data_IF_829120962657
#
_entry.id   IF_829120962657
#
_cell.length_a   1.000
_cell.length_b   1.000
_cell.length_c   1.000
_cell.angle_alpha   90.00
_cell.angle_beta   90.00
_cell.angle_gamma   90.00
#
_symmetry.space_group_name_H-M   'P 1'
#
loop_
_entity.id
_entity.type
_entity.pdbx_description
1 polymer ?
#
# COMPACT_ATOMS: atom_id res chain seq x y z
N UNK A 1 -9.88 16.69 18.48
CA UNK A 1 -10.04 15.58 17.94
C UNK A 1 -9.29 14.78 18.02
N UNK A 2 -9.73 13.50 19.00
CA UNK A 2 -8.48 12.25 18.79
C UNK A 2 -8.39 11.90 17.63
N UNK A 3 -6.94 12.17 17.05
CA UNK A 3 -6.39 12.01 15.75
C UNK A 3 -6.21 10.09 15.54
N UNK A 4 -6.80 9.84 14.59
CA UNK A 4 -6.97 7.80 14.77
C UNK A 4 -5.53 7.78 14.65
N UNK A 5 -5.10 7.28 15.64
CA UNK A 5 -3.80 6.74 16.31
C UNK A 5 -3.34 5.42 15.50
N UNK A 6 -4.41 4.85 15.00
CA UNK A 6 -4.38 3.73 14.57
C UNK A 6 -3.69 3.22 13.05
N UNK A 7 -2.95 2.57 12.44
CA UNK A 7 -2.23 2.91 11.42
C UNK A 7 -3.03 1.66 10.67
N UNK A 8 -3.02 2.02 9.45
CA UNK A 8 -4.00 0.44 8.42
C UNK A 8 -3.14 0.58 7.38
N UNK A 9 -2.95 -1.13 7.25
CA UNK A 9 -2.17 -1.26 6.59
C UNK A 9 -2.81 -2.28 5.42
N UNK A 10 -2.93 -2.18 4.19
CA UNK A 10 -3.15 -3.39 3.68
C UNK A 10 -2.16 -4.39 3.18
N UNK A 11 -2.83 -5.89 3.02
CA UNK A 11 -1.91 -6.67 2.55
C UNK A 11 -3.22 -7.56 0.96
N UNK A 12 -3.29 -6.89 -0.10
CA UNK A 12 -4.53 -7.82 -0.53
C UNK A 12 -4.19 -8.66 -1.36
N UNK A 13 -4.95 -9.89 -1.28
CA UNK A 13 -4.47 -11.00 -1.43
C UNK A 13 -4.88 -11.92 -3.02
N UNK A 14 -5.59 -10.70 -3.55
CA UNK A 14 -6.79 -11.08 -4.63
C UNK A 14 -7.54 -11.67 -4.32
N UNK A 15 -7.96 -11.66 -3.79
CA UNK A 15 -9.15 -12.85 -3.13
C UNK A 15 -10.17 -11.75 -2.49
N UNK A 16 -11.76 -11.30 -3.42
CA UNK A 16 -12.77 -10.50 -2.79
C UNK A 16 -11.96 -9.04 -3.48
N UNK A 17 -12.21 -9.25 -4.99
CA UNK A 17 -11.62 -8.29 -6.06
C UNK A 17 -12.30 -6.92 -5.24
N UNK A 18 -13.49 -6.92 -5.02
CA UNK A 18 -14.07 -5.42 -5.03
C UNK A 18 -14.10 -4.87 -3.40
N UNK A 19 -13.60 -5.63 -2.99
CA UNK A 19 -13.77 -5.64 -1.37
C UNK A 19 -12.16 -5.22 -0.92
N UNK A 20 -11.07 -5.50 -1.79
CA UNK A 20 -9.83 -5.41 -1.74
C UNK A 20 -9.74 -3.60 -1.87
N UNK A 21 -10.64 -3.03 -3.23
CA UNK A 21 -10.32 -1.90 -3.59
C UNK A 21 -11.00 -1.10 -2.12
N UNK A 22 -11.52 -1.60 -1.74
CA UNK A 22 -12.01 -0.63 -0.44
C UNK A 22 -11.35 -0.59 0.98
N UNK A 23 -10.75 -1.94 1.09
CA UNK A 23 -9.81 -2.04 1.97
C UNK A 23 -8.66 -0.95 1.78
N UNK A 24 -8.53 -0.94 0.71
CA UNK A 24 -6.85 0.12 -0.17
C UNK A 24 -7.40 1.50 0.46
N UNK A 25 -8.09 1.25 0.05
CA UNK A 25 -8.93 2.82 0.00
C UNK A 25 -8.72 3.61 1.57
N UNK A 26 -9.31 2.77 2.51
CA UNK A 26 -9.31 2.79 3.73
C UNK A 26 -7.71 2.85 4.44
N UNK A 27 -6.83 2.35 4.03
CA UNK A 27 -5.67 2.30 4.46
C UNK A 27 -4.65 3.21 4.30
N UNK A 28 -3.70 2.88 4.87
CA UNK A 28 -2.44 3.80 4.99
C UNK A 28 -1.52 3.98 4.12
N UNK A 29 -1.04 2.36 3.95
CA UNK A 29 0.04 2.10 3.45
C UNK A 29 -0.19 0.50 2.66
N UNK A 30 0.18 -0.04 1.72
CA UNK A 30 0.06 -1.21 1.40
C UNK A 30 0.83 -2.07 1.28
N UNK A 31 1.27 -3.38 1.52
CA UNK A 31 2.23 -4.16 0.95
C UNK A 31 1.71 -5.20 0.06
N UNK A 32 2.30 -5.27 -0.97
CA UNK A 32 1.97 -6.08 -2.59
C UNK A 32 3.22 -7.02 -1.79
N UNK A 33 2.53 -8.21 -2.51
CA UNK A 33 3.78 -9.80 -2.70
C UNK A 33 2.85 -10.17 -4.10
N UNK A 34 3.90 -10.59 -4.90
CA UNK A 34 4.01 -10.41 -6.14
C UNK A 34 3.45 -12.22 -6.13
N UNK A 35 3.12 -12.35 -7.01
CA UNK A 35 2.55 -13.81 -7.39
C UNK A 35 1.34 -13.69 -7.31
N UNK A 36 0.12 -13.60 -6.51
CA UNK A 36 -1.23 -13.35 -5.87
C UNK A 36 -2.13 -12.71 -7.15
N UNK A 37 -2.84 -13.08 -7.71
CA UNK A 37 -3.43 -12.49 -8.62
C UNK A 37 -4.10 -11.22 -8.60
N UNK A 38 -4.49 -9.99 -9.53
CA UNK A 38 -4.84 -9.05 -8.89
C UNK A 38 -4.02 -8.09 -8.50
N UNK A 39 -2.53 -8.44 -7.78
CA UNK A 39 -1.34 -7.60 -6.71
C UNK A 39 -1.31 -6.51 -7.38
N UNK A 40 -1.11 -6.67 -8.86
CA UNK A 40 -0.62 -5.24 -9.54
C UNK A 40 -1.76 -4.79 -10.05
N UNK A 41 -2.64 -4.48 -10.03
CA UNK A 41 -4.07 -3.98 -10.00
C UNK A 41 -4.12 -3.09 -9.21
N UNK A 42 -4.28 -3.96 -7.85
CA UNK A 42 -4.54 -3.56 -6.60
C UNK A 42 -3.34 -2.28 -5.95
N UNK A 43 -1.93 -2.87 -5.90
CA UNK A 43 -1.32 -1.78 -6.23
C UNK A 43 -0.99 -0.52 -6.82
N UNK A 44 -1.06 -0.76 -8.03
CA UNK A 44 -1.51 0.25 -9.07
C UNK A 44 -2.52 1.71 -8.43
N UNK A 45 -4.22 1.14 -7.99
CA UNK A 45 -4.79 1.20 -7.39
C UNK A 45 -4.59 2.19 -6.34
N UNK A 46 -3.64 1.96 -5.09
CA UNK A 46 -3.17 2.27 -4.09
C UNK A 46 -2.10 4.08 -4.42
N UNK A 47 -1.37 3.33 -5.34
CA UNK A 47 -0.84 4.75 -5.90
C UNK A 47 -1.14 5.73 -6.73
N UNK A 48 -2.21 5.27 -7.25
CA UNK A 48 -3.25 6.74 -7.74
C UNK A 48 -3.80 7.30 -6.89
N UNK A 49 -3.83 6.33 -5.71
CA UNK A 49 -4.35 7.36 -4.40
C UNK A 49 -3.50 8.00 -3.58
N UNK A 50 -2.50 7.77 -3.85
CA UNK A 50 -1.22 8.86 -3.32
C UNK A 50 -0.31 8.04 -2.15
N UNK A 51 -1.11 7.04 -2.00
CA UNK A 51 -0.05 6.04 -1.49
C UNK A 51 0.99 5.04 -1.62
N UNK A 52 1.53 4.79 -0.71
CA UNK A 52 2.80 4.27 -0.64
C UNK A 52 2.53 2.78 -0.47
N UNK A 53 2.84 1.94 -1.75
CA UNK A 53 2.97 0.76 -1.63
C UNK A 53 4.68 -0.34 -1.41
N UNK A 54 4.59 -0.71 -0.47
CA UNK A 54 5.82 -1.48 -0.22
C UNK A 54 5.85 -3.20 -0.98
N UNK A 55 6.73 -3.41 -1.83
CA UNK A 55 6.57 -4.43 -2.99
C UNK A 55 7.62 -5.71 -2.44
N UNK A 56 7.16 -6.82 -1.66
CA UNK A 56 8.03 -7.96 -1.72
C UNK A 56 7.65 -8.78 -3.39
N UNK A 57 9.01 -8.85 -3.89
CA UNK A 57 8.67 -9.00 -5.53
C UNK A 57 9.21 -8.28 -5.88
N UNK A 58 8.66 -8.30 -7.46
CA UNK A 58 9.41 -7.91 -8.59
C UNK A 58 7.85 -7.22 -8.99
N UNK A 59 6.67 -6.21 -8.64
CA UNK A 59 6.03 -5.55 -9.15
C UNK A 59 6.15 -4.55 -9.98
N UNK A 60 5.84 -4.21 -11.29
CA UNK A 60 6.42 -3.38 -12.31
C UNK A 60 4.75 -2.63 -12.58
N UNK A 61 5.28 -1.27 -12.14
CA UNK A 61 3.93 -0.47 -11.65
C UNK A 61 4.74 1.59 -12.58
N UNK A 62 3.69 1.39 -13.19
CA UNK A 62 3.96 3.17 -13.80
C UNK A 62 3.76 4.32 -12.69
N UNK A 63 4.10 5.31 -12.12
CA UNK A 63 3.88 6.50 -11.64
C UNK A 63 3.82 7.51 -12.32
N UNK A 64 3.02 8.63 -11.73
CA UNK A 64 2.77 9.73 -11.95
C UNK A 64 3.57 10.56 -10.86
N UNK A 65 3.86 11.88 -11.28
CA UNK A 65 4.71 12.91 -10.36
C UNK A 65 3.75 12.98 -8.97
N UNK A 66 2.39 13.10 -9.16
CA UNK A 66 1.60 13.53 -8.25
C UNK A 66 1.21 11.69 -7.33
N UNK A 67 1.61 10.80 -8.07
CA UNK A 67 0.78 9.55 -7.29
C UNK A 67 2.14 9.26 -6.14
N UNK A 68 1.23 8.28 -5.28
CA UNK A 68 2.30 7.27 -4.52
C UNK A 68 3.25 7.14 -4.97
N UNK A 69 4.10 6.25 -4.30
CA UNK A 69 5.65 5.34 -4.41
C UNK A 69 5.39 4.23 -4.24
N UNK A 70 5.89 3.23 -5.33
CA UNK A 70 6.47 1.94 -4.95
C UNK A 70 8.00 1.73 -4.48
N UNK A 71 7.89 1.08 -3.24
CA UNK A 71 9.10 0.71 -2.71
C UNK A 71 9.42 -0.63 -2.38
N UNK A 72 10.26 -1.08 -2.75
CA UNK A 72 10.65 -2.88 -3.20
C UNK A 72 11.58 -3.43 -1.57
N UNK A 73 11.21 -4.26 -1.12
CA UNK A 73 11.70 -5.26 0.44
C UNK A 73 11.75 -6.22 0.29
N UNK A 74 12.82 -7.31 -0.46
CA UNK A 74 11.47 -8.59 0.02
C UNK A 74 12.00 -9.43 1.46
N UNK A 75 12.41 -8.93 2.36
CA UNK A 75 12.75 -9.38 3.84
C UNK A 75 11.10 -9.06 4.15
N UNK A 76 10.18 -9.82 4.45
CA UNK A 76 8.80 -9.54 5.17
C UNK A 76 9.06 -8.84 6.72
N UNK A 77 10.09 -8.78 6.81
CA UNK A 77 9.64 -8.28 8.35
C UNK A 77 10.37 -6.70 8.23
N UNK A 78 11.18 -6.27 7.07
CA UNK A 78 11.49 -5.00 6.66
C UNK A 78 10.44 -4.29 5.80
N UNK A 79 9.75 -5.39 5.14
CA UNK A 79 8.76 -4.68 4.55
C UNK A 79 7.81 -4.06 5.50
N UNK A 80 7.31 -4.85 6.34
CA UNK A 80 6.36 -4.49 7.67
C UNK A 80 6.72 -3.00 8.28
N UNK A 81 7.95 -2.99 8.65
CA UNK A 81 8.83 -2.03 9.19
C UNK A 81 8.60 -0.52 8.38
N UNK A 82 8.60 -0.60 6.88
CA UNK A 82 9.10 0.52 5.95
C UNK A 82 7.39 0.72 5.61
N UNK A 83 6.21 0.10 5.81
CA UNK A 83 4.70 0.11 4.96
C UNK A 83 4.46 0.92 6.81
N UNK A 84 4.48 0.72 8.00
CA UNK A 84 4.34 1.29 9.17
C UNK A 84 4.79 2.79 9.20
N UNK A 85 6.14 3.20 8.46
CA UNK A 85 6.70 3.99 8.65
C UNK A 85 5.71 4.93 7.39
N UNK A 86 5.79 4.37 6.45
CA UNK A 86 5.17 5.21 5.52
C UNK A 86 3.31 5.37 5.63
N UNK A 87 3.14 4.58 6.44
CA UNK A 87 1.61 4.91 6.99
C UNK A 87 1.58 6.15 8.00
N UNK A 88 2.59 6.27 8.07
CA UNK A 88 2.81 7.33 9.69
C UNK A 88 2.51 8.61 8.66
N UNK A 89 3.44 8.95 8.01
CA UNK A 89 3.60 9.66 6.77
C UNK A 89 2.50 10.45 6.23
N UNK A 90 1.96 9.08 5.71
CA UNK A 90 0.76 9.08 5.08
C UNK A 90 -0.83 9.89 6.31
N UNK A 91 -0.34 9.79 7.28
CA UNK A 91 -1.42 10.10 8.30
C UNK A 91 -1.03 11.43 8.39
N UNK A 92 0.46 12.26 8.75
CA UNK A 92 0.40 13.00 8.77
C UNK A 92 -0.08 13.83 7.64
N UNK A 93 0.50 13.84 6.62
CA UNK A 93 0.14 14.98 5.76
C UNK A 93 -1.40 14.57 4.73
N UNK A 94 -1.84 13.98 4.59
CA UNK A 94 -3.28 13.50 4.59
C UNK A 94 -4.41 13.22 5.28
N UNK A 95 -4.45 12.80 6.80
CA UNK A 95 -4.82 12.93 7.92
C UNK A 95 -4.75 13.66 9.17
#
# INVERSE_FOLDING_TARGET
MEVNKYLSIAMPTGIGYLRNFFIIRASDAIIAIEGYSGTTSEAAFAISEGKSVVSIGDIQIRTKDNDGKIIYENDPQKAVFIALHEARKYIEKFR
#
